data_IF_071833807765
#
_entry.id   IF_071833807765
#
_cell.length_a   1.000
_cell.length_b   1.000
_cell.length_c   1.000
_cell.angle_alpha   90.00
_cell.angle_beta   90.00
_cell.angle_gamma   90.00
#
_symmetry.space_group_name_H-M   'P 1'
#
loop_
_entity.id
_entity.type
_entity.pdbx_description
1 polymer ?
#
# COMPACT_ATOMS: atom_id res chain seq x y z
N UNK A 1 10.38 13.58 -3.96
CA UNK A 1 11.44 13.16 -3.17
C UNK A 1 10.95 11.73 -3.12
N UNK A 2 10.92 10.06 -3.31
CA UNK A 2 10.46 9.03 -3.02
C UNK A 2 9.95 8.71 -1.17
N UNK A 3 8.98 8.17 -1.35
CA UNK A 3 8.36 7.52 -0.45
C UNK A 3 8.24 5.96 -0.03
N UNK A 4 8.08 5.31 1.01
CA UNK A 4 7.95 4.10 1.57
C UNK A 4 6.69 4.18 1.89
N UNK A 5 5.61 3.67 1.92
CA UNK A 5 4.14 3.55 2.25
C UNK A 5 3.72 2.02 2.91
N UNK A 6 3.87 2.31 4.19
CA UNK A 6 3.99 0.71 4.42
C UNK A 6 2.25 0.09 4.78
N UNK A 7 1.55 -0.68 4.90
CA UNK A 7 0.07 -0.81 5.09
C UNK A 7 0.61 -1.86 5.98
N UNK A 8 0.09 -2.03 7.69
CA UNK A 8 -0.05 -3.47 8.05
C UNK A 8 -1.12 -3.64 8.30
N UNK A 9 -1.92 -4.74 7.88
CA UNK A 9 -3.08 -5.61 7.65
C UNK A 9 -3.46 -6.15 9.22
N UNK A 10 -4.83 -6.19 9.33
CA UNK A 10 -5.46 -6.48 10.68
C UNK A 10 -5.46 -8.31 10.08
N UNK A 11 -5.29 -8.53 11.35
CA UNK A 11 -5.69 -10.15 11.28
C UNK A 11 -6.91 -10.24 10.79
N UNK A 12 -6.89 -11.97 9.78
CA UNK A 12 -7.77 -12.37 8.73
C UNK A 12 -8.37 -11.36 8.10
N UNK A 13 -7.71 -10.54 7.57
CA UNK A 13 -7.80 -9.44 6.24
C UNK A 13 -8.23 -10.04 5.10
N UNK A 14 -7.97 -11.25 5.02
CA UNK A 14 -7.79 -12.15 3.78
C UNK A 14 -9.67 -12.20 3.03
N UNK A 15 -9.65 -12.23 3.50
CA UNK A 15 -11.49 -12.19 3.67
C UNK A 15 -12.29 -10.84 3.27
N UNK A 16 -11.71 -9.90 3.95
CA UNK A 16 -11.80 -8.51 3.80
C UNK A 16 -11.95 -7.58 2.98
N UNK A 17 -10.37 -8.09 1.80
CA UNK A 17 -9.14 -7.57 1.06
C UNK A 17 -10.37 -7.13 -0.18
N UNK A 18 -10.99 -8.87 -0.95
CA UNK A 18 -11.52 -8.32 -2.19
C UNK A 18 -12.71 -7.49 -2.37
N UNK A 19 -13.68 -6.97 -1.17
CA UNK A 19 -14.53 -6.04 -0.96
C UNK A 19 -14.06 -4.70 -1.38
N UNK A 20 -13.21 -4.53 -1.21
CA UNK A 20 -12.61 -3.07 -1.06
C UNK A 20 -11.30 -2.60 -1.53
N UNK A 21 -10.77 -4.07 -2.71
CA UNK A 21 -9.67 -3.85 -3.56
C UNK A 21 -9.95 -3.49 -4.41
N UNK A 22 -10.85 -2.98 -5.21
CA UNK A 22 -11.23 -2.02 -6.43
C UNK A 22 -11.06 -0.61 -5.89
N UNK A 23 -11.79 -0.12 -4.87
CA UNK A 23 -11.04 0.98 -4.43
C UNK A 23 -9.82 1.58 -3.91
N UNK A 24 -9.38 0.73 -3.74
CA UNK A 24 -7.96 0.74 -3.30
C UNK A 24 -7.01 0.90 -4.83
N UNK A 25 -7.31 -0.30 -5.69
CA UNK A 25 -6.62 0.04 -6.57
C UNK A 25 -6.94 1.32 -7.88
N UNK A 26 -8.13 2.03 -7.45
CA UNK A 26 -8.73 3.17 -8.23
C UNK A 26 -7.70 4.54 -7.57
N UNK A 27 -7.65 4.19 -6.36
CA UNK A 27 -6.71 5.39 -5.52
C UNK A 27 -5.22 5.40 -6.13
N UNK A 28 -4.89 4.21 -6.10
CA UNK A 28 -3.37 4.13 -6.52
C UNK A 28 -3.29 4.54 -7.78
N UNK A 29 -4.64 4.48 -8.89
CA UNK A 29 -4.53 4.69 -10.08
C UNK A 29 -4.21 5.74 -10.41
N UNK A 30 -4.23 6.98 -9.64
CA UNK A 30 -4.20 8.10 -9.97
C UNK A 30 -2.63 8.67 -9.95
N UNK A 31 -1.92 8.15 -9.18
CA UNK A 31 -0.71 7.94 -9.19
C UNK A 31 0.05 7.23 -10.10
N UNK A 32 -0.20 5.92 -10.69
CA UNK A 32 0.05 5.58 -11.50
C UNK A 32 0.13 6.30 -13.37
N UNK A 33 -1.06 6.76 -13.72
CA UNK A 33 -1.28 7.77 -14.51
C UNK A 33 0.20 8.70 -14.45
N UNK A 34 -0.30 9.39 -14.10
CA UNK A 34 0.87 10.30 -13.59
C UNK A 34 2.58 9.79 -13.37
N UNK A 35 3.07 8.56 -13.49
CA UNK A 35 4.02 7.87 -13.49
C UNK A 35 5.02 8.48 -12.13
N UNK A 36 4.19 8.17 -11.36
CA UNK A 36 4.44 8.69 -9.51
C UNK A 36 5.20 7.27 -9.17
N UNK A 37 4.51 6.10 -9.38
CA UNK A 37 4.55 4.82 -8.35
C UNK A 37 5.82 3.91 -9.12
N UNK A 38 6.85 3.58 -8.15
CA UNK A 38 8.16 3.47 -8.51
C UNK A 38 7.65 1.56 -8.06
N UNK A 39 6.82 1.70 -7.28
CA UNK A 39 6.88 -0.24 -6.63
C UNK A 39 5.36 -0.14 -5.97
N UNK A 40 3.92 -0.92 -6.22
CA UNK A 40 3.04 -1.64 -5.46
C UNK A 40 3.14 -2.74 -5.33
N UNK A 41 2.95 -3.38 -4.16
CA UNK A 41 2.68 -4.41 -3.97
C UNK A 41 2.40 -5.65 -2.40
N UNK A 42 1.50 -6.51 -2.36
CA UNK A 42 1.31 -6.79 -0.80
C UNK A 42 2.47 -7.60 -0.33
N UNK A 43 2.38 -7.77 0.62
CA UNK A 43 3.37 -8.63 1.34
C UNK A 43 2.12 -9.88 2.23
N UNK A 44 2.68 -10.89 0.98
CA UNK A 44 2.42 -12.61 1.08
C UNK A 44 2.50 -13.02 2.72
N UNK A 45 1.57 -13.74 3.61
CA UNK A 45 1.94 -14.19 4.49
C UNK A 45 2.83 -15.28 4.65
N UNK A 46 2.98 -15.78 3.62
CA UNK A 46 3.88 -16.62 3.24
C UNK A 46 4.88 -16.50 2.33
N UNK A 47 6.09 -17.05 2.78
CA UNK A 47 7.29 -17.23 1.37
C UNK A 47 6.18 -17.86 0.18
N UNK A 48 5.52 -17.02 -0.55
CA UNK A 48 4.90 -18.27 -1.81
C UNK A 48 4.17 -16.40 -2.67
N UNK A 49 4.19 -16.63 -4.16
CA UNK A 49 3.32 -15.56 -4.54
C UNK A 49 2.20 -15.99 -4.87
N UNK A 50 1.52 -17.03 -4.46
CA UNK A 50 -0.10 -17.45 -4.18
C UNK A 50 -0.19 -18.04 -2.71
N UNK A 51 -0.46 -17.02 -1.93
CA UNK A 51 -0.23 -17.32 -0.46
C UNK A 51 -1.50 -18.33 -0.29
N UNK A 52 -2.62 -17.89 -1.22
CA UNK A 52 -3.95 -18.65 -0.76
C UNK A 52 -4.59 -18.50 0.19
N UNK A 53 -4.99 -19.12 1.62
CA UNK A 53 -5.77 -18.69 2.87
C UNK A 53 -5.03 -17.99 3.34
N UNK A 54 -3.58 -17.89 3.62
CA UNK A 54 -2.98 -17.35 4.31
C UNK A 54 -2.67 -16.25 3.96
N UNK A 55 -3.20 -15.56 3.20
CA UNK A 55 -3.44 -14.34 2.76
C UNK A 55 -2.19 -13.77 2.74
N UNK A 56 -2.58 -12.23 3.60
CA UNK A 56 -1.41 -10.77 3.57
C UNK A 56 -1.47 -10.04 4.54
N UNK A 57 -0.11 -9.84 4.81
CA UNK A 57 0.34 -9.52 6.08
C UNK A 57 0.19 -7.63 5.80
N UNK A 58 0.18 -7.09 4.90
CA UNK A 58 0.74 -6.17 4.41
C UNK A 58 0.77 -5.67 3.16
N UNK A 59 1.28 -4.04 3.17
CA UNK A 59 1.32 -3.40 1.50
C UNK A 59 2.86 -2.72 1.43
N UNK A 60 3.24 -2.51 0.15
CA UNK A 60 3.97 -1.61 0.08
C UNK A 60 3.72 -0.87 -0.80
N UNK A 61 4.16 0.53 -0.95
CA UNK A 61 4.30 1.30 -2.28
C UNK A 61 5.07 2.11 -2.14
N UNK A 62 6.05 2.14 -3.17
CA UNK A 62 7.14 3.56 -3.05
C UNK A 62 6.57 4.02 -4.37
N UNK A 63 6.53 5.72 -3.63
CA UNK A 63 5.71 6.71 -5.16
C UNK A 63 6.44 7.66 -4.78
N UNK A 64 6.29 9.12 -5.45
CA UNK A 64 6.94 10.00 -5.68
C UNK A 64 5.76 11.04 -4.96
N UNK A 65 6.09 12.08 -4.08
CA UNK A 65 5.30 13.27 -3.42
C UNK A 65 6.49 14.38 -2.91
N UNK A 66 5.68 15.80 -3.19
CA UNK A 66 6.22 16.91 -3.18
C UNK A 66 6.84 16.88 -1.70
N UNK A 67 6.49 15.99 -0.45
CA UNK A 67 6.41 16.32 0.70
C UNK A 67 5.89 15.10 1.53
N UNK A 68 6.32 15.01 2.69
CA UNK A 68 6.02 13.42 3.63
C UNK A 68 4.89 14.14 3.79
N UNK A 69 4.38 15.19 4.00
CA UNK A 69 2.81 15.44 4.91
C UNK A 69 1.86 15.11 3.44
N UNK A 70 2.21 15.48 2.03
CA UNK A 70 1.20 15.10 1.34
C UNK A 70 0.96 13.40 1.50
N UNK A 71 2.60 13.04 1.74
CA UNK A 71 2.07 11.36 0.98
C UNK A 71 1.73 10.73 2.39
N UNK A 72 1.71 11.49 3.41
CA UNK A 72 0.69 11.24 4.51
C UNK A 72 -0.48 11.36 4.53
N UNK A 73 -0.74 12.21 3.93
CA UNK A 73 -2.07 12.44 3.47
C UNK A 73 -2.83 11.99 2.61
N UNK A 74 -2.02 11.49 1.51
CA UNK A 74 -2.88 10.65 0.50
C UNK A 74 -2.95 8.92 0.75
N UNK A 75 -2.32 8.95 1.98
CA UNK A 75 -2.16 7.23 2.50
C UNK A 75 -3.45 7.52 3.39
N UNK A 76 -3.29 8.18 3.84
CA UNK A 76 -4.49 8.22 5.08
C UNK A 76 -6.28 8.40 4.88
N UNK A 77 -6.09 8.80 3.02
CA UNK A 77 -7.54 8.75 1.96
C UNK A 77 -7.28 7.16 1.02
N UNK A 78 -6.20 6.05 1.85
CA UNK A 78 -6.75 4.83 1.11
C UNK A 78 -7.75 3.72 1.62
N UNK A 79 -8.57 3.55 0.63
CA UNK A 79 -9.56 2.70 0.97
C UNK A 79 -9.15 1.71 2.49
N UNK A 80 -8.24 0.80 2.11
CA UNK A 80 -7.97 -0.49 2.95
C UNK A 80 -7.81 0.11 4.16
N UNK A 81 -7.17 1.65 4.46
CA UNK A 81 -6.95 2.10 5.97
C UNK A 81 -8.49 2.69 6.29
N UNK A 82 -8.84 3.28 5.77
CA UNK A 82 -10.71 3.40 6.06
C UNK A 82 -11.41 2.10 6.13
N UNK A 83 -11.63 1.16 5.64
CA UNK A 83 -12.52 0.10 5.81
C UNK A 83 -11.45 -0.85 6.69
N UNK A 84 -10.75 -0.43 7.00
CA UNK A 84 -10.08 -1.28 8.47
C UNK A 84 -9.13 -2.57 8.02
N UNK A 85 -9.08 -2.92 6.72
CA UNK A 85 -8.00 -3.96 5.87
C UNK A 85 -6.45 -3.44 6.58
N UNK A 86 -6.32 -2.01 7.43
CA UNK A 86 -4.72 -1.87 7.48
C UNK A 86 -5.86 -1.61 8.77
N UNK A 87 -4.45 -1.68 9.95
CA UNK A 87 -4.37 -1.17 11.23
C UNK A 87 -3.47 -0.15 11.43
N UNK A 88 -3.03 0.22 10.73
CA UNK A 88 -2.01 1.44 10.61
C UNK A 88 -0.67 1.27 9.23
N UNK A 89 -0.38 2.65 8.77
CA UNK A 89 0.23 2.59 7.78
C UNK A 89 1.75 3.70 8.62
N UNK A 90 2.65 3.37 7.86
CA UNK A 90 3.97 4.29 7.92
C UNK A 90 4.24 4.76 6.98
N UNK A 91 4.81 6.08 7.11
CA UNK A 91 5.11 6.43 5.81
C UNK A 91 6.68 7.17 6.36
N UNK A 92 7.62 6.98 5.26
CA UNK A 92 9.18 7.36 5.33
C UNK A 92 9.86 7.46 4.22
N UNK A 93 10.78 8.79 4.12
CA UNK A 93 11.35 9.01 2.94
C UNK A 93 12.03 7.93 2.69
N UNK A 94 12.33 7.84 1.34
CA UNK A 94 13.92 6.55 0.95
C UNK A 94 13.64 7.28 -0.55
N UNK A 95 15.36 6.84 -0.43
CA UNK A 95 16.79 7.45 -1.36
C UNK A 95 16.51 6.10 -2.43
N UNK A 96 16.35 6.29 -3.78
CA UNK A 96 16.56 5.32 -4.38
C UNK A 96 18.35 5.25 -5.02
N UNK A 97 19.00 4.11 -4.88
CA UNK A 97 20.53 3.84 -5.17
C UNK A 97 20.93 3.10 -6.34
N UNK A 98 19.43 1.69 -6.12
CA UNK A 98 19.56 0.87 -7.37
C UNK A 98 17.77 1.02 -7.62
N UNK A 99 17.86 0.58 -9.21
CA UNK A 99 16.40 0.41 -9.88
C UNK A 99 16.24 -1.22 -9.10
#
# INVERSE_FOLDING_TARGET
>A
MLYAIMGRDVPDSVARRPATRPKHLEHLQTLIDEGRVVFAGPHPAIDSPDPGPAGFTGSLIIAEFDSIEDARAWSERDPYLLDGIFADVTVKPVIQVFP
#
